data_IF_266071650594
#
_entry.id   IF_266071650594
#
_cell.length_a   1.000
_cell.length_b   1.000
_cell.length_c   1.000
_cell.angle_alpha   90.00
_cell.angle_beta   90.00
_cell.angle_gamma   90.00
#
_symmetry.space_group_name_H-M   'P 1'
#
loop_
_entity.id
_entity.type
_entity.pdbx_description
1 polymer ?
#
# COMPACT_ATOMS: atom_id res chain seq x y z
N UNK A 1 8.98 21.14 -3.15
CA UNK A 1 8.14 20.23 -3.31
C UNK A 1 6.75 20.09 -2.98
N UNK A 2 5.64 20.02 -3.59
CA UNK A 2 4.48 20.43 -2.93
C UNK A 2 3.50 19.59 -2.18
N UNK A 3 3.40 19.53 -1.38
CA UNK A 3 2.68 17.93 -0.88
C UNK A 3 1.02 17.75 -1.13
N UNK A 4 0.75 18.67 -2.42
CA UNK A 4 -0.78 18.93 -2.60
C UNK A 4 -1.10 17.78 -3.89
N UNK A 5 0.38 17.25 -4.59
CA UNK A 5 0.09 16.03 -5.08
C UNK A 5 0.21 14.45 -4.84
N UNK A 6 0.28 14.04 -3.30
CA UNK A 6 0.78 13.05 -3.16
C UNK A 6 -0.35 12.48 -2.46
N UNK A 7 -0.95 11.14 -3.07
CA UNK A 7 -1.80 10.15 -2.44
C UNK A 7 -1.52 9.91 -0.93
N UNK A 8 -2.17 9.77 -0.06
CA UNK A 8 -1.84 9.49 1.41
C UNK A 8 -2.01 7.88 0.92
N UNK A 9 -2.69 7.77 0.65
CA UNK A 9 -3.11 6.41 0.51
C UNK A 9 -1.98 5.66 -0.04
N UNK A 10 -1.38 6.15 -1.06
CA UNK A 10 -0.22 5.40 -1.68
C UNK A 10 1.22 5.64 -1.37
N UNK A 11 1.26 6.70 -0.10
CA UNK A 11 2.43 6.77 0.66
C UNK A 11 2.34 6.00 1.38
N UNK A 12 1.45 5.84 2.26
CA UNK A 12 1.31 5.31 3.81
C UNK A 12 0.75 3.12 3.11
N UNK A 13 0.74 3.24 2.13
CA UNK A 13 0.70 1.74 1.88
C UNK A 13 1.96 1.19 0.82
N UNK A 14 2.29 2.10 -0.02
CA UNK A 14 3.43 1.43 -0.26
C UNK A 14 5.50 1.69 0.91
N UNK A 15 4.74 2.36 2.03
CA UNK A 15 6.15 2.38 3.24
C UNK A 15 5.68 0.92 3.66
N UNK A 16 4.45 0.54 3.94
CA UNK A 16 3.89 -0.74 4.62
C UNK A 16 4.98 -1.99 3.82
N UNK A 17 4.43 -2.14 2.22
CA UNK A 17 5.28 -2.89 1.74
C UNK A 17 6.58 -3.02 1.16
N UNK A 18 7.23 -1.64 1.51
CA UNK A 18 8.83 -1.66 1.62
C UNK A 18 9.51 -2.51 2.93
N UNK A 19 8.94 -2.05 4.08
CA UNK A 19 9.16 -2.23 5.02
C UNK A 19 8.86 -3.93 5.28
N UNK A 20 7.97 -4.48 4.42
CA UNK A 20 7.38 -6.26 4.57
C UNK A 20 8.37 -6.76 3.55
N UNK A 21 8.76 -5.89 2.46
CA UNK A 21 10.17 -6.89 2.05
C UNK A 21 11.14 -6.87 2.31
N UNK A 22 11.10 -6.24 3.38
CA UNK A 22 12.85 -6.30 4.34
C UNK A 22 12.33 -7.77 4.91
N UNK A 23 11.52 -7.87 5.47
CA UNK A 23 11.03 -8.64 7.17
C UNK A 23 10.73 -10.51 5.85
N UNK A 24 10.48 -10.02 4.72
CA UNK A 24 10.60 -11.15 3.91
C UNK A 24 11.65 -11.34 3.10
N UNK A 25 12.52 -10.93 2.64
CA UNK A 25 14.04 -11.00 2.56
C UNK A 25 14.28 -11.19 3.70
N UNK A 26 14.69 -11.14 4.76
CA UNK A 26 15.05 -11.78 5.72
C UNK A 26 15.02 -12.92 6.20
N UNK A 27 13.05 -13.19 6.25
CA UNK A 27 12.89 -14.54 6.64
C UNK A 27 13.93 -15.49 5.61
N UNK A 28 14.10 -15.01 4.17
CA UNK A 28 15.49 -16.50 3.57
C UNK A 28 16.17 -17.43 4.61
N UNK A 29 17.20 -16.80 5.35
CA UNK A 29 18.05 -17.27 6.32
C UNK A 29 17.22 -18.22 7.02
N UNK A 30 16.29 -17.86 7.82
CA UNK A 30 15.91 -18.24 8.69
C UNK A 30 14.54 -19.74 8.28
N UNK A 31 14.46 -19.59 6.82
CA UNK A 31 14.06 -20.67 6.35
C UNK A 31 15.17 -21.93 6.03
N UNK A 32 16.24 -21.31 5.57
CA UNK A 32 17.64 -22.19 5.86
C UNK A 32 17.89 -23.10 6.41
N UNK A 33 18.31 -21.84 7.71
CA UNK A 33 18.91 -21.99 9.15
C UNK A 33 17.85 -23.15 9.96
N UNK A 34 17.01 -22.41 10.21
CA UNK A 34 15.91 -23.08 11.06
C UNK A 34 14.97 -24.08 11.21
N UNK A 35 14.30 -23.99 9.69
CA UNK A 35 12.79 -24.43 9.43
C UNK A 35 13.60 -26.18 7.90
N UNK A 36 14.86 -25.95 7.48
CA UNK A 36 15.32 -27.17 6.97
C UNK A 36 14.89 -27.05 5.30
N UNK A 37 14.79 -25.82 4.88
CA UNK A 37 13.77 -25.52 3.26
C UNK A 37 14.98 -25.49 3.01
N UNK A 38 14.95 -26.71 2.04
CA UNK A 38 15.47 -26.54 0.61
C UNK A 38 16.20 -24.70 -0.17
N UNK A 39 17.13 -24.51 -0.17
CA UNK A 39 17.57 -23.18 -0.79
C UNK A 39 16.56 -22.42 -1.89
N UNK A 40 16.66 -22.88 -2.75
CA UNK A 40 16.05 -22.76 -3.91
C UNK A 40 14.42 -22.27 -3.71
N UNK A 41 13.94 -23.37 -2.96
CA UNK A 41 12.51 -23.11 -2.15
C UNK A 41 12.21 -21.58 -1.16
N UNK A 42 13.70 -21.56 -0.66
CA UNK A 42 13.50 -20.52 0.57
C UNK A 42 13.88 -18.93 -0.07
N UNK A 43 14.71 -19.36 -1.06
CA UNK A 43 15.31 -17.89 -2.07
C UNK A 43 13.76 -17.68 -2.74
N UNK A 44 12.84 -18.70 -3.58
CA UNK A 44 11.79 -17.99 -4.11
C UNK A 44 10.69 -17.56 -3.88
N UNK A 45 10.44 -17.84 -2.16
CA UNK A 45 9.54 -17.62 -0.99
C UNK A 45 10.05 -16.25 -0.36
N UNK A 46 11.46 -16.26 0.06
CA UNK A 46 11.31 -15.20 1.02
C UNK A 46 11.93 -14.07 -0.23
N UNK A 47 13.25 -14.13 -1.00
CA UNK A 47 13.00 -13.18 -1.81
C UNK A 47 12.47 -13.09 -3.25
N UNK A 48 11.52 -13.94 -3.48
CA UNK A 48 10.66 -13.60 -4.57
C UNK A 48 9.51 -12.62 -4.16
N UNK A 49 8.90 -12.72 -2.92
CA UNK A 49 7.62 -12.02 -2.32
C UNK A 49 8.33 -10.87 -2.07
N UNK A 50 9.75 -10.85 -1.35
CA UNK A 50 10.47 -9.29 -0.74
C UNK A 50 10.40 -8.63 -2.49
N UNK A 51 10.74 -8.94 -3.81
CA UNK A 51 11.07 -8.53 -5.16
C UNK A 51 9.18 -8.26 -5.32
N UNK A 52 8.08 -8.93 -5.14
CA UNK A 52 7.05 -8.33 -5.54
C UNK A 52 5.98 -7.38 -4.36
N UNK A 53 6.33 -7.32 -3.45
CA UNK A 53 6.36 -6.08 -2.25
C UNK A 53 7.15 -4.64 -3.15
N UNK A 54 8.15 -4.73 -3.43
CA UNK A 54 8.83 -3.49 -3.95
C UNK A 54 8.36 -3.46 -5.81
N UNK A 55 7.96 -4.09 -6.19
CA UNK A 55 7.11 -3.95 -7.57
C UNK A 55 5.49 -3.32 -7.61
N UNK A 56 5.18 -4.48 -6.37
CA UNK A 56 3.51 -3.40 -5.55
C UNK A 56 3.53 -2.55 -5.10
N UNK A 57 4.52 -1.90 -4.84
CA UNK A 57 4.49 -0.61 -3.73
C UNK A 57 4.55 0.78 -5.32
N UNK A 58 5.52 0.18 -6.06
CA UNK A 58 5.60 0.86 -7.55
C UNK A 58 4.45 0.74 -8.25
N UNK A 59 3.75 0.00 -8.14
CA UNK A 59 2.39 -0.49 -8.86
C UNK A 59 1.26 0.33 -8.32
N UNK A 60 1.28 1.17 -7.20
CA UNK A 60 -0.21 1.16 -6.66
C UNK A 60 -0.46 3.16 -6.66
N UNK A 61 0.09 3.31 -7.53
CA UNK A 61 -0.82 4.23 -9.13
C UNK A 61 -2.38 3.46 -9.49
N UNK A 62 -2.29 2.05 -9.71
CA UNK A 62 -3.19 1.54 -10.54
C UNK A 62 -3.82 0.65 -9.03
N UNK A 63 -5.25 1.26 -9.21
CA UNK A 63 -6.33 0.39 -8.35
C UNK A 63 -6.46 -1.01 -7.49
N UNK A 64 -6.28 -1.92 -8.90
CA UNK A 64 -5.88 -3.34 -9.11
C UNK A 64 -4.92 -3.54 -8.16
N UNK A 65 -3.73 -2.58 -8.37
CA UNK A 65 -2.31 -3.32 -7.39
C UNK A 65 -2.57 -3.27 -6.10
N UNK A 66 -3.71 -2.81 -4.98
CA UNK A 66 -4.17 -2.57 -3.90
C UNK A 66 -4.51 -4.02 -3.51
N UNK A 67 -5.37 -5.04 -4.65
CA UNK A 67 -5.46 -6.07 -4.46
C UNK A 67 -4.20 -7.41 -4.51
N UNK A 68 -2.88 -7.01 -5.14
CA UNK A 68 -1.99 -7.57 -5.38
C UNK A 68 -1.05 -7.33 -3.58
N UNK A 69 -1.49 -6.32 -3.17
CA UNK A 69 -1.22 -6.07 -1.58
C UNK A 69 -1.97 -6.77 -0.65
N UNK A 70 -2.98 -7.27 -1.29
CA UNK A 70 -3.69 -7.81 0.26
C UNK A 70 -3.27 -9.52 -0.57
N UNK A 71 -3.41 -10.27 -1.40
CA UNK A 71 -2.52 -11.51 -1.92
C UNK A 71 -1.44 -11.38 -1.24
N UNK A 72 -0.02 -10.42 -1.27
CA UNK A 72 0.72 -10.24 -0.65
C UNK A 72 0.94 -10.98 1.06
N UNK A 73 0.20 -10.23 1.97
CA UNK A 73 -0.07 -10.30 3.28
C UNK A 73 -0.76 -11.56 3.34
N UNK A 74 -1.84 -12.26 2.88
CA UNK A 74 -1.76 -13.65 2.79
C UNK A 74 -0.89 -14.72 2.53
N UNK A 75 0.37 -14.46 1.24
CA UNK A 75 0.99 -15.00 1.36
C UNK A 75 2.17 -15.10 2.91
N UNK A 76 2.35 -13.99 2.75
CA UNK A 76 3.00 -13.58 4.00
C UNK A 76 2.66 -14.19 5.59
N UNK A 77 1.58 -14.15 6.00
CA UNK A 77 0.53 -15.10 6.56
C UNK A 77 1.12 -16.59 6.46
N UNK A 78 0.51 -17.17 5.31
CA UNK A 78 0.77 -18.32 4.97
C UNK A 78 2.37 -18.93 5.23
N UNK A 79 3.17 -17.91 5.31
CA UNK A 79 4.88 -18.18 5.03
C UNK A 79 5.05 -18.40 6.58
N UNK A 80 3.92 -18.20 7.98
CA UNK A 80 3.34 -18.72 9.42
C UNK A 80 3.85 -20.06 9.66
N UNK A 81 3.39 -20.80 8.43
CA UNK A 81 3.55 -22.24 7.83
C UNK A 81 4.86 -22.99 8.35
N UNK A 82 6.05 -22.03 7.96
CA UNK A 82 7.18 -22.52 7.49
C UNK A 82 8.47 -21.82 8.59
N UNK A 83 7.65 -20.71 8.79
CA UNK A 83 8.32 -20.15 9.75
C UNK A 83 7.25 -19.51 10.72
N UNK A 84 7.36 -20.13 12.15
CA UNK A 84 6.06 -19.29 12.80
C UNK A 84 5.88 -18.00 13.62
N UNK A 85 7.49 -17.17 13.14
CA UNK A 85 7.02 -15.80 13.65
C UNK A 85 6.44 -14.88 12.99
N UNK A 86 6.28 -15.63 11.43
CA UNK A 86 6.05 -14.93 9.99
C UNK A 86 3.92 -14.82 10.16
N UNK A 87 3.42 -15.63 11.67
CA UNK A 87 2.05 -15.51 11.44
C UNK A 87 1.76 -14.14 12.20
N UNK A 88 2.59 -13.91 13.17
CA UNK A 88 2.76 -12.62 13.90
C UNK A 88 3.10 -11.54 13.17
N UNK A 89 4.20 -11.51 12.44
CA UNK A 89 5.11 -10.59 11.08
C UNK A 89 3.73 -10.34 10.05
N UNK A 90 3.25 -11.30 9.71
CA UNK A 90 2.42 -11.04 8.77
C UNK A 90 1.11 -10.49 8.69
N UNK A 91 0.30 -10.98 10.25
CA UNK A 91 -0.72 -10.40 10.68
C UNK A 91 -0.59 -8.81 11.13
N UNK A 92 0.94 -8.28 11.68
CA UNK A 92 1.15 -6.92 12.03
C UNK A 92 1.21 -6.30 10.55
N UNK A 93 2.07 -6.81 9.31
CA UNK A 93 1.79 -6.32 8.04
C UNK A 93 0.46 -5.72 7.58
N UNK A 94 -0.03 -6.94 7.81
CA UNK A 94 -1.75 -7.08 7.17
C UNK A 94 -2.91 -6.04 8.09
N UNK A 95 -2.17 -6.34 9.11
CA UNK A 95 -3.04 -4.86 10.28
C UNK A 95 -2.72 -3.39 9.61
N UNK A 96 -1.52 -3.26 9.60
CA UNK A 96 -0.67 -2.00 9.10
C UNK A 96 -1.79 -1.64 7.35
N UNK A 97 -1.14 -2.73 6.75
CA UNK A 97 -1.82 -2.44 5.23
C UNK A 97 -2.99 -2.41 5.32
N UNK A 98 -4.61 -2.78 6.09
CA UNK A 98 -5.40 -2.28 5.79
C UNK A 98 -6.02 -1.06 6.49
N UNK A 99 -5.24 -0.81 7.43
CA UNK A 99 -5.35 0.03 8.49
C UNK A 99 -5.00 1.12 7.30
N UNK A 100 -3.88 1.13 7.08
CA UNK A 100 -3.39 2.59 5.93
C UNK A 100 -4.27 3.04 4.54
N UNK A 101 -4.94 1.66 4.08
CA UNK A 101 -5.60 1.05 2.46
C UNK A 101 -6.72 1.93 3.10
N UNK A 102 -7.50 1.57 4.54
CA UNK A 102 -8.76 2.03 5.22
C UNK A 102 -8.57 4.03 5.24
N UNK A 103 -7.43 4.12 5.91
CA UNK A 103 -7.37 5.77 6.24
C UNK A 103 -7.07 6.79 5.14
N UNK A 104 -6.30 5.86 4.16
CA UNK A 104 -6.28 6.20 2.95
C UNK A 104 -7.61 6.95 1.98
N UNK A 105 -8.38 6.02 2.25
CA UNK A 105 -9.49 6.22 1.15
C UNK A 105 -10.48 7.05 2.13
N UNK A 106 -10.41 7.23 3.52
CA UNK A 106 -10.76 7.97 4.10
C UNK A 106 -10.49 9.31 3.79
N UNK A 107 -9.21 9.60 4.00
CA UNK A 107 -8.89 10.85 3.66
C UNK A 107 -8.55 11.38 2.05
N UNK A 108 -8.79 10.59 1.18
CA UNK A 108 -8.76 10.69 0.05
C UNK A 108 -10.36 11.46 -0.45
N UNK A 109 -11.02 10.95 0.22
CA UNK A 109 -12.84 11.27 -0.08
C UNK A 109 -13.22 12.38 1.06
N UNK A 110 -12.45 13.17 2.06
CA UNK A 110 -12.21 14.00 2.58
C UNK A 110 -11.98 15.41 2.01
N UNK A 111 -11.09 15.25 1.61
CA UNK A 111 -10.12 15.95 0.39
C UNK A 111 -11.10 16.26 -0.86
N UNK A 112 -11.79 14.97 -1.83
CA UNK A 112 -12.42 15.42 -2.77
C UNK A 112 -14.01 16.03 -2.22
N UNK A 113 -14.79 16.10 -1.39
CA UNK A 113 -15.54 16.44 -1.33
C UNK A 113 -15.40 18.14 -0.40
N UNK A 114 -14.11 18.32 0.36
CA UNK A 114 -13.79 19.74 0.18
C UNK A 114 -13.29 20.81 -0.68
N UNK A 115 -12.58 19.27 -1.91
CA UNK A 115 -12.42 20.35 -3.60
C UNK A 115 -13.93 20.86 -3.89
N UNK A 116 -14.30 20.11 -3.90
CA UNK A 116 -15.83 20.46 -4.56
C UNK A 116 -16.78 21.03 -4.10
N UNK A 117 -16.87 21.51 -2.69
CA UNK A 117 -17.35 22.20 -1.91
C UNK A 117 -16.71 23.91 -2.16
N UNK A 118 -15.48 23.94 -2.29
CA UNK A 118 -14.29 25.51 -2.80
C UNK A 118 -14.80 25.72 -4.53
N UNK A 119 -14.73 24.56 -5.16
CA UNK A 119 -15.04 25.12 -6.76
C UNK A 119 -16.88 25.89 -6.77
N UNK A 120 -17.86 24.91 -6.16
CA UNK A 120 -19.23 25.39 -6.18
C UNK A 120 -19.30 26.46 -5.80
N UNK A 121 -18.68 27.20 -4.75
CA UNK A 121 -18.43 28.28 -4.30
C UNK A 121 -17.91 29.18 -5.13
N UNK A 122 -17.43 29.27 -6.00
CA UNK A 122 -15.97 30.20 -6.61
C UNK A 122 -17.11 29.71 -8.40
N UNK A 123 -17.99 29.51 -8.55
CA UNK A 123 -18.33 30.26 -9.92
C UNK A 123 -18.98 31.59 -9.63
N UNK A 124 -18.09 32.55 -10.19
CA UNK A 124 -18.47 33.86 -10.56
C UNK A 124 -19.91 34.02 -11.73
N UNK A 125 -20.63 34.86 -10.99
CA UNK A 125 -21.70 35.05 -12.10
C UNK A 125 -21.47 35.46 -14.01
N UNK A 126 -21.91 34.13 -14.63
CA UNK A 126 -21.40 34.07 -16.23
C UNK A 126 -22.47 34.92 -16.45
N UNK A 127 -22.52 36.23 -17.06
CA UNK A 127 -23.07 37.15 -17.14
C UNK A 127 -23.83 38.36 -16.74
N UNK A 128 -23.24 39.42 -16.44
CA UNK A 128 -23.37 40.99 -16.09
C UNK A 128 -22.56 41.63 -16.88
N UNK A 129 -22.80 41.68 -18.32
CA UNK A 129 -22.71 42.62 -19.07
C UNK A 129 -23.26 43.79 -18.76
N UNK A 130 -22.65 44.96 -18.61
CA UNK A 130 -23.17 46.11 -18.99
C UNK A 130 -24.29 46.91 -19.78
N UNK A 131 -25.28 47.03 -19.30
CA UNK A 131 -26.86 47.68 -20.34
C UNK A 131 -26.01 49.06 -20.96
N UNK A 132 -25.67 49.09 -21.68
CA UNK A 132 -25.56 50.77 -22.17
C UNK A 132 -27.11 50.73 -22.28
N UNK A 133 -27.34 51.76 -21.47
CA UNK A 133 -28.72 52.70 -21.70
C UNK A 133 -28.90 53.80 -21.24
#
# INVERSE_FOLDING_TARGET
MSERGRSPRRGMCAAVLTLEAITLGLSTPVMVTVADVPLGTALALGLGLAVACIVAAGMLRKEWAYGLGWAIQVAAVALGLLVPVMFFLGALFGLLWGTAYGLGRRIERERAAAYAAFDAGEEPPAGGAPRAG
#
